data_IF_738048364890
#
_entry.id   IF_738048364890
#
_cell.length_a   1.000
_cell.length_b   1.000
_cell.length_c   1.000
_cell.angle_alpha   90.00
_cell.angle_beta   90.00
_cell.angle_gamma   90.00
#
_symmetry.space_group_name_H-M   'P 1'
#
loop_
_entity.id
_entity.type
_entity.pdbx_description
1 polymer ?
#
# COMPACT_ATOMS: atom_id res chain seq x y z
N UNK A 1 4.39 33.64 48.43
CA UNK A 1 3.95 34.08 47.22
C UNK A 1 5.99 34.57 46.36
N UNK A 2 6.04 33.86 45.22
CA UNK A 2 5.74 32.52 44.11
C UNK A 2 6.87 31.88 43.54
N UNK A 3 6.87 30.60 43.66
CA UNK A 3 7.76 29.73 42.98
C UNK A 3 7.85 29.57 41.95
N UNK A 4 9.50 30.23 41.38
CA UNK A 4 9.86 30.01 40.08
C UNK A 4 10.90 28.64 39.66
N UNK A 5 10.06 28.11 39.36
CA UNK A 5 10.23 26.32 38.78
C UNK A 5 10.82 26.78 37.90
N UNK A 6 11.95 26.75 37.43
CA UNK A 6 12.53 26.76 35.91
C UNK A 6 11.79 25.85 35.26
N UNK A 7 10.97 25.16 34.84
CA UNK A 7 10.50 24.11 33.93
C UNK A 7 11.88 24.43 32.61
N UNK A 8 12.06 23.61 33.32
CA UNK A 8 13.27 23.00 31.81
C UNK A 8 12.38 21.98 30.91
N UNK A 9 12.13 22.71 30.00
CA UNK A 9 11.24 22.03 28.88
C UNK A 9 12.45 21.47 28.00
N UNK A 10 12.56 20.02 28.42
CA UNK A 10 13.34 18.87 27.48
C UNK A 10 12.29 19.41 26.41
N UNK A 11 13.01 19.63 25.22
CA UNK A 11 12.79 20.25 23.69
C UNK A 11 13.43 18.58 23.74
N UNK A 12 12.62 17.43 23.55
CA UNK A 12 12.90 16.14 22.67
C UNK A 12 13.35 16.79 21.50
N UNK A 13 14.33 17.64 21.04
CA UNK A 13 14.79 17.86 19.65
C UNK A 13 15.05 16.60 19.31
N UNK A 14 13.65 15.65 18.71
CA UNK A 14 13.46 14.24 17.85
C UNK A 14 14.12 14.65 16.74
N UNK A 15 15.52 14.44 16.54
CA UNK A 15 16.71 14.60 15.46
C UNK A 15 15.49 14.01 14.15
N UNK A 16 15.07 14.89 13.20
CA UNK A 16 14.92 14.20 12.24
C UNK A 16 15.95 13.65 11.30
N UNK A 17 16.00 12.78 11.68
CA UNK A 17 17.07 11.63 11.10
C UNK A 17 15.94 11.51 9.61
N UNK A 18 16.25 11.97 8.68
CA UNK A 18 15.93 11.43 7.46
C UNK A 18 16.62 9.98 7.30
N UNK A 19 16.03 9.20 6.27
CA UNK A 19 16.71 7.70 6.15
C UNK A 19 18.70 7.72 6.09
N UNK A 20 19.44 7.61 7.45
CA UNK A 20 20.67 7.80 6.87
C UNK A 20 21.06 6.59 7.16
N UNK A 21 20.49 5.58 5.84
CA UNK A 21 20.80 3.99 5.67
C UNK A 21 20.62 3.94 4.09
N UNK A 22 21.14 3.25 3.19
CA UNK A 22 21.34 3.52 1.72
C UNK A 22 19.73 2.95 0.75
N UNK A 23 19.52 4.22 1.46
CA UNK A 23 17.89 4.43 0.53
C UNK A 23 18.04 4.11 -0.78
N UNK A 24 16.83 3.01 -1.29
CA UNK A 24 16.83 3.07 -2.62
C UNK A 24 15.56 4.15 -2.83
N UNK A 25 15.82 4.54 -3.78
CA UNK A 25 14.79 5.69 -4.40
C UNK A 25 14.37 5.79 -6.12
N UNK A 26 13.05 6.10 -5.97
CA UNK A 26 12.22 5.93 -6.95
C UNK A 26 11.82 7.49 -7.56
N UNK A 27 11.59 8.04 -8.87
CA UNK A 27 10.94 9.38 -9.06
C UNK A 27 9.56 8.46 -10.39
N UNK A 28 8.78 8.89 -9.19
CA UNK A 28 7.60 8.25 -10.48
C UNK A 28 6.85 9.46 -10.74
N UNK A 29 5.66 9.54 -11.82
CA UNK A 29 4.53 10.13 -12.00
C UNK A 29 3.64 9.65 -12.19
N UNK A 30 2.39 9.65 -11.63
CA UNK A 30 1.31 9.27 -11.55
C UNK A 30 0.26 10.82 -12.11
N UNK A 31 -0.90 9.96 -12.58
CA UNK A 31 -2.08 10.89 -12.55
C UNK A 31 -3.06 10.91 -12.11
N UNK A 32 -4.03 12.18 -11.94
CA UNK A 32 -4.99 11.82 -11.03
C UNK A 32 -5.98 10.82 -10.99
N UNK A 33 -6.40 10.08 -9.87
CA UNK A 33 -6.98 8.61 -10.13
C UNK A 33 -6.22 7.94 -10.92
N UNK A 34 -5.33 7.50 -10.53
CA UNK A 34 -4.26 6.86 -11.08
C UNK A 34 -3.23 6.60 -9.99
N UNK A 35 -2.77 4.98 -10.05
CA UNK A 35 -1.65 4.77 -8.39
C UNK A 35 -0.56 4.05 -9.08
N UNK A 36 0.09 3.58 -7.99
CA UNK A 36 1.35 2.75 -8.06
C UNK A 36 0.81 1.36 -7.20
N UNK A 37 1.67 0.15 -6.93
CA UNK A 37 1.80 -0.77 -6.37
C UNK A 37 3.49 -0.47 -6.21
N UNK A 38 3.74 -0.86 -4.70
CA UNK A 38 5.09 -0.82 -4.80
C UNK A 38 5.74 -2.08 -4.38
N UNK A 39 6.40 -3.35 -4.41
CA UNK A 39 6.74 -4.41 -3.83
C UNK A 39 5.63 -5.03 -3.53
N UNK A 40 4.43 -5.14 -4.40
CA UNK A 40 3.24 -5.88 -4.30
C UNK A 40 2.24 -5.67 -3.14
N UNK A 41 2.71 -4.62 -2.49
CA UNK A 41 2.08 -4.20 -0.89
C UNK A 41 1.74 -2.88 -0.76
N UNK A 42 2.28 -1.81 -1.25
CA UNK A 42 2.05 -0.33 -0.71
C UNK A 42 1.38 0.18 -1.90
N UNK A 43 0.32 0.60 -1.87
CA UNK A 43 -0.62 1.01 -2.87
C UNK A 43 -0.40 2.80 -2.61
N UNK A 44 -0.47 3.37 -3.19
CA UNK A 44 0.20 5.12 -3.99
C UNK A 44 -0.87 5.42 -4.42
N UNK A 45 -2.36 6.08 -4.68
CA UNK A 45 -3.37 6.41 -5.32
C UNK A 45 -3.19 8.56 -4.97
N UNK A 46 -3.09 9.15 -6.39
CA UNK A 46 -3.57 10.63 -7.06
C UNK A 46 -5.08 10.62 -6.49
N UNK A 47 -5.42 11.32 -5.61
CA UNK A 47 -6.70 11.61 -5.83
C UNK A 47 -7.34 12.74 -6.42
N UNK A 48 -6.33 13.49 -6.10
CA UNK A 48 -6.28 15.65 -6.51
C UNK A 48 -4.87 15.91 -6.79
N UNK A 49 -4.72 17.14 -7.34
CA UNK A 49 -3.85 17.81 -7.51
C UNK A 49 -4.42 19.18 -7.50
N UNK A 50 -3.56 20.44 -6.92
CA UNK A 50 -4.09 21.59 -7.75
C UNK A 50 -2.71 22.71 -6.91
N UNK A 51 -3.29 23.69 -7.01
CA UNK A 51 -2.25 24.94 -6.89
C UNK A 51 -3.09 25.88 -5.77
N UNK A 52 -4.25 26.34 -5.34
CA UNK A 52 -4.96 26.45 -4.26
C UNK A 52 -4.22 26.39 -3.15
N UNK A 53 -3.50 27.39 -2.83
CA UNK A 53 -2.92 27.71 -1.60
C UNK A 53 -1.44 27.38 -1.53
N UNK A 54 -0.61 26.56 -2.60
CA UNK A 54 0.05 25.75 -3.21
C UNK A 54 0.33 25.25 -3.91
N UNK A 55 0.95 24.82 -4.61
CA UNK A 55 1.64 23.19 -5.76
C UNK A 55 1.29 21.90 -4.44
N UNK A 56 -0.14 21.23 -4.49
CA UNK A 56 -0.21 19.95 -3.81
C UNK A 56 -0.96 18.99 -4.42
N UNK A 57 -0.47 17.97 -3.95
CA UNK A 57 -1.33 16.53 -4.12
C UNK A 57 -2.01 15.63 -3.55
N UNK A 58 -3.11 15.31 -3.42
CA UNK A 58 -4.00 14.74 -2.29
C UNK A 58 -3.82 13.33 -2.59
N UNK A 59 -3.23 12.34 -1.66
CA UNK A 59 -2.98 10.77 -1.92
C UNK A 59 -3.23 9.96 -0.93
N UNK A 60 -3.80 8.57 -1.30
CA UNK A 60 -4.43 7.87 -0.51
C UNK A 60 -3.00 6.67 -0.45
N UNK A 61 -2.69 6.30 0.73
CA UNK A 61 -1.82 5.06 0.87
C UNK A 61 -2.43 4.14 1.79
N UNK A 62 -2.30 2.93 0.73
CA UNK A 62 -3.24 1.36 1.26
C UNK A 62 -2.01 0.54 1.39
N UNK A 63 -2.57 -0.50 2.49
CA UNK A 63 -1.47 -1.98 1.86
C UNK A 63 -2.69 -3.25 2.06
N UNK A 64 -2.70 -4.18 1.24
CA UNK A 64 -3.39 -5.16 1.62
C UNK A 64 -3.38 -5.59 3.39
N UNK A 65 -2.95 -5.48 3.96
CA UNK A 65 -3.61 -5.48 5.25
C UNK A 65 -3.88 -4.19 6.30
N UNK A 66 -3.61 -3.34 5.34
CA UNK A 66 -4.47 -2.17 5.64
C UNK A 66 -5.34 -1.18 4.30
N UNK A 67 -6.48 -1.61 4.42
CA UNK A 67 -7.18 -1.97 3.15
C UNK A 67 -7.87 -0.44 3.96
N UNK A 68 -8.53 -0.24 5.09
CA UNK A 68 -9.03 1.64 5.17
C UNK A 68 -7.79 2.39 4.93
N UNK A 69 -5.88 2.34 5.01
CA UNK A 69 -5.48 3.34 4.20
C UNK A 69 -5.51 4.60 5.26
N UNK A 70 -4.62 5.72 4.56
CA UNK A 70 -4.54 6.52 4.74
C UNK A 70 -4.54 7.62 3.88
N UNK A 71 -5.13 8.61 4.01
CA UNK A 71 -5.38 10.27 2.95
C UNK A 71 -4.84 10.70 3.53
N UNK A 72 -3.95 11.51 2.76
CA UNK A 72 -2.82 12.88 3.09
C UNK A 72 -3.20 13.32 1.63
N UNK A 73 -3.09 14.69 2.12
CA UNK A 73 -2.41 15.71 0.97
C UNK A 73 -1.11 16.46 1.51
N UNK A 74 -0.35 16.55 0.69
CA UNK A 74 1.45 16.71 0.58
C UNK A 74 1.52 18.59 -0.19
N UNK A 75 2.02 18.82 0.10
CA UNK A 75 2.85 20.23 -0.47
C UNK A 75 4.46 20.31 -1.15
N UNK A 76 4.32 20.95 -2.02
CA UNK A 76 5.44 21.02 -2.67
C UNK A 76 6.30 21.60 -1.54
N UNK A 77 7.31 20.48 -1.32
CA UNK A 77 8.61 21.76 -0.38
C UNK A 77 8.19 21.35 1.18
N UNK A 78 7.01 20.59 1.08
CA UNK A 78 6.97 19.67 2.81
C UNK A 78 7.65 18.64 3.18
N UNK A 79 7.94 18.17 4.55
CA UNK A 79 8.55 17.27 4.84
C UNK A 79 8.09 15.72 4.33
N UNK A 80 8.71 14.87 4.33
CA UNK A 80 8.44 13.55 3.48
C UNK A 80 7.48 12.94 4.48
N UNK A 81 6.30 12.73 3.52
CA UNK A 81 5.09 12.04 4.28
C UNK A 81 5.47 10.67 4.24
N UNK A 82 5.68 9.74 5.53
CA UNK A 82 5.79 8.85 5.99
C UNK A 82 4.45 7.36 6.34
N UNK A 83 4.30 6.24 5.42
CA UNK A 83 3.71 5.62 5.32
C UNK A 83 4.44 4.25 5.58
N UNK A 84 4.11 3.11 6.57
CA UNK A 84 4.08 1.66 7.10
C UNK A 84 3.39 1.11 6.31
N UNK A 85 3.22 0.02 5.71
CA UNK A 85 2.56 -0.81 5.71
C UNK A 85 2.40 -1.93 6.82
N UNK A 86 1.35 -2.47 6.57
CA UNK A 86 0.94 -3.95 7.10
C UNK A 86 1.86 -4.99 7.07
N UNK A 87 2.89 -5.26 6.44
CA UNK A 87 4.09 -6.02 6.17
C UNK A 87 5.23 -5.14 6.75
N UNK A 88 5.43 -3.79 7.98
CA UNK A 88 6.13 -3.32 8.44
C UNK A 88 7.34 -2.71 7.01
N UNK A 89 6.98 -2.52 5.98
CA UNK A 89 7.93 -1.80 4.98
C UNK A 89 7.41 -0.18 5.03
N UNK A 90 8.34 0.51 5.19
CA UNK A 90 8.38 2.01 5.23
C UNK A 90 8.56 2.57 3.99
N UNK A 91 7.94 3.93 3.28
CA UNK A 91 8.07 4.64 2.44
C UNK A 91 7.81 5.98 2.86
N UNK A 92 9.09 6.66 2.59
CA UNK A 92 8.87 8.04 2.68
C UNK A 92 8.70 8.52 1.26
N UNK A 93 7.24 9.33 1.06
CA UNK A 93 6.94 10.43 -0.20
C UNK A 93 7.35 11.64 -0.31
N UNK A 94 7.50 12.27 -1.30
CA UNK A 94 7.79 13.99 -0.81
C UNK A 94 7.11 14.06 -2.55
N UNK A 95 6.42 15.40 -2.65
CA UNK A 95 5.90 15.96 -3.55
C UNK A 95 7.01 16.60 -4.62
N UNK A 96 7.54 16.20 -5.47
CA UNK A 96 8.51 17.02 -6.16
C UNK A 96 7.74 18.33 -6.58
N UNK A 97 6.91 18.08 -7.77
CA UNK A 97 6.12 19.14 -8.52
C UNK A 97 5.01 18.47 -8.68
N UNK A 98 4.15 19.62 -9.34
CA UNK A 98 3.00 18.92 -9.98
C UNK A 98 2.59 19.52 -11.73
N UNK A 99 1.85 18.80 -12.71
CA UNK A 99 1.69 19.75 -14.09
C UNK A 99 0.08 19.21 -13.94
N UNK A 100 -0.76 20.02 -14.51
CA UNK A 100 -2.23 20.04 -14.74
C UNK A 100 -2.40 18.97 -13.76
N UNK A 101 -2.84 18.05 -13.78
CA UNK A 101 -3.46 16.77 -13.69
C UNK A 101 -2.51 15.37 -13.04
N UNK A 102 -1.40 15.76 -13.03
CA UNK A 102 0.00 14.93 -12.43
C UNK A 102 0.65 15.17 -11.30
N UNK A 103 1.22 14.22 -10.57
CA UNK A 103 2.15 14.53 -9.54
C UNK A 103 3.31 13.69 -9.92
N UNK A 104 4.18 14.66 -9.51
CA UNK A 104 5.63 13.97 -9.58
C UNK A 104 6.17 13.83 -8.12
N UNK A 105 6.31 12.39 -7.40
CA UNK A 105 6.63 12.01 -6.67
C UNK A 105 7.84 11.44 -6.02
N UNK A 106 8.74 11.79 -5.50
CA UNK A 106 10.10 11.26 -5.02
C UNK A 106 9.83 10.26 -3.92
N UNK A 107 9.97 8.40 -3.81
CA UNK A 107 9.46 7.97 -2.98
C UNK A 107 10.78 6.79 -2.51
N UNK A 108 11.31 7.16 -1.24
CA UNK A 108 12.33 6.90 -0.33
C UNK A 108 12.16 5.55 0.34
N UNK A 109 12.65 4.38 0.43
CA UNK A 109 13.01 3.74 1.19
C UNK A 109 14.10 3.42 1.79
N UNK A 110 14.28 2.41 2.90
CA UNK A 110 15.65 1.81 3.55
C UNK A 110 15.77 0.35 2.71
N UNK A 111 14.43 -0.43 2.14
CA UNK A 111 14.50 -1.80 1.41
C UNK A 111 14.61 -1.41 0.27
N UNK A 112 14.65 -1.88 -1.05
CA UNK A 112 14.67 -1.95 -2.74
C UNK A 112 13.29 -2.00 -2.60
N UNK A 113 13.49 -0.68 -3.54
CA UNK A 113 12.50 -0.65 -4.29
C UNK A 113 11.58 -0.83 -5.92
N UNK A 114 10.48 -1.86 -5.95
CA UNK A 114 10.12 -1.81 -7.45
C UNK A 114 8.84 -1.52 -7.36
N UNK A 115 8.27 -0.86 -8.82
CA UNK A 115 7.16 -0.61 -8.76
C UNK A 115 6.98 -1.86 -9.52
N UNK A 116 6.10 -2.54 -8.93
CA UNK A 116 5.54 -3.60 -9.37
C UNK A 116 4.43 -3.74 -10.52
N UNK A 117 3.44 -2.11 -9.82
CA UNK A 117 2.26 -2.38 -11.26
C UNK A 117 1.82 -0.52 -10.94
N UNK A 118 1.09 -0.36 -12.23
CA UNK A 118 0.61 0.67 -12.07
C UNK A 118 -0.88 0.42 -12.85
N UNK A 119 -1.92 1.34 -12.15
CA UNK A 119 -3.44 1.45 -12.34
C UNK A 119 -3.87 2.99 -12.46
N UNK A 120 -4.92 3.25 -13.29
CA UNK A 120 -5.55 4.35 -13.85
C UNK A 120 -6.08 4.14 -14.77
N UNK A 121 -7.13 5.22 -14.98
CA UNK A 121 -7.71 5.19 -16.74
C UNK A 121 -6.85 6.25 -17.05
N UNK A 122 -5.99 5.74 -18.48
CA UNK A 122 -5.80 6.73 -19.25
C UNK A 122 -6.56 7.44 -19.99
N UNK A 123 -6.33 8.88 -19.48
CA UNK A 123 -7.28 9.85 -20.58
C UNK A 123 -6.27 10.22 -21.69
N UNK A 124 -5.51 9.05 -22.60
CA UNK A 124 -4.00 9.10 -23.76
C UNK A 124 -3.77 8.21 -24.41
N UNK A 125 -4.63 7.26 -24.82
CA UNK A 125 -4.15 7.05 -26.64
C UNK A 125 -2.72 6.00 -26.15
N UNK A 126 -2.83 4.71 -25.86
CA UNK A 126 -2.06 3.53 -25.79
C UNK A 126 -2.40 2.40 -25.19
N UNK A 127 -2.93 1.31 -25.63
CA UNK A 127 -3.36 -0.40 -25.95
C UNK A 127 -3.17 -0.90 -24.62
N UNK A 128 -3.67 -1.01 -23.49
CA UNK A 128 -3.48 -1.95 -22.85
C UNK A 128 -4.41 -2.31 -21.28
N UNK A 129 -5.79 -2.05 -21.42
CA UNK A 129 -6.19 -2.21 -20.15
C UNK A 129 -7.61 -1.11 -19.54
N UNK A 130 -9.10 -1.68 -20.59
CA UNK A 130 -10.47 -0.91 -20.27
C UNK A 130 -10.83 -1.08 -18.58
N UNK A 131 -10.48 -0.56 -17.90
CA UNK A 131 -11.38 0.57 -16.57
C UNK A 131 -12.72 0.60 -16.91
N UNK A 132 -13.97 0.09 -16.77
CA UNK A 132 -14.92 1.19 -17.03
C UNK A 132 -14.91 1.57 -15.69
N UNK A 133 -15.80 3.16 -15.41
CA UNK A 133 -15.98 3.65 -14.25
C UNK A 133 -17.15 3.30 -13.83
N UNK A 134 -17.21 1.73 -12.64
CA UNK A 134 -18.72 1.33 -12.41
C UNK A 134 -18.09 0.63 -10.90
N UNK A 135 -18.57 0.66 -9.86
CA UNK A 135 -18.82 0.16 -8.79
C UNK A 135 -18.12 -0.75 -8.73
N UNK A 136 -16.83 -1.06 -7.57
CA UNK A 136 -15.87 -1.96 -6.92
C UNK A 136 -16.58 -2.59 -5.89
N UNK A 137 -17.09 -3.52 -7.11
CA UNK A 137 -17.94 -4.51 -6.14
C UNK A 137 -17.57 -5.81 -5.36
N UNK A 138 -17.60 -5.97 -4.57
CA UNK A 138 -16.39 -7.46 -4.15
C UNK A 138 -17.22 -8.24 -3.39
N UNK A 139 -18.00 -9.18 -4.56
CA UNK A 139 -19.81 -9.23 -3.79
C UNK A 139 -18.65 -10.52 -2.84
N UNK A 140 -17.74 -11.39 -2.23
CA UNK A 140 -17.88 -12.14 -1.33
C UNK A 140 -16.93 -12.25 -0.28
N UNK A 141 -16.59 -10.61 -0.28
CA UNK A 141 -16.20 -9.67 0.60
C UNK A 141 -14.68 -10.15 1.42
N UNK A 142 -13.61 -10.75 0.10
CA UNK A 142 -12.97 -11.06 0.81
C UNK A 142 -11.43 -10.09 0.55
N UNK A 143 -11.65 -8.98 0.13
CA UNK A 143 -10.84 -7.75 -0.07
C UNK A 143 -10.15 -7.33 -1.40
N UNK A 144 -10.59 -8.35 -2.60
CA UNK A 144 -10.57 -8.42 -4.22
C UNK A 144 -11.83 -8.15 -5.01
N UNK A 145 -11.72 -6.70 -5.45
CA UNK A 145 -13.03 -6.97 -6.35
C UNK A 145 -13.20 -7.79 -7.28
N UNK A 146 -14.33 -8.24 -7.60
CA UNK A 146 -15.25 -9.01 -9.09
C UNK A 146 -14.30 -8.85 -10.12
N UNK A 147 -13.81 -7.96 -9.97
CA UNK A 147 -13.33 -7.64 -11.68
C UNK A 147 -11.83 -7.96 -11.72
N UNK A 148 -11.41 -8.22 -10.57
CA UNK A 148 -9.89 -8.84 -10.27
C UNK A 148 -9.46 -10.45 -9.50
N UNK A 149 -11.16 -10.46 -9.34
CA UNK A 149 -11.20 -11.80 -9.02
C UNK A 149 -11.33 -12.71 -9.68
N UNK A 150 -10.82 -13.85 -9.58
CA UNK A 150 -10.47 -15.19 -10.46
C UNK A 150 -11.65 -15.78 -9.54
N UNK A 151 -11.92 -16.14 -8.12
CA UNK A 151 -12.61 -17.00 -7.30
C UNK A 151 -13.75 -16.11 -6.81
N UNK A 152 -14.48 -15.95 -7.41
CA UNK A 152 -15.83 -14.72 -6.45
C UNK A 152 -16.82 -15.38 -5.47
N UNK A 153 -15.88 -16.11 -5.06
CA UNK A 153 -16.94 -16.97 -3.87
C UNK A 153 -15.73 -17.61 -2.93
N UNK A 154 -14.75 -16.65 -2.74
CA UNK A 154 -13.83 -16.85 -1.68
C UNK A 154 -14.32 -16.15 -0.33
N UNK A 155 -14.45 -16.63 1.15
CA UNK A 155 -15.10 -16.17 2.12
C UNK A 155 -14.40 -15.37 2.49
N UNK A 156 -14.83 -14.19 3.07
CA UNK A 156 -13.74 -12.77 3.54
C UNK A 156 -12.86 -13.26 4.88
N UNK A 157 -11.60 -13.18 4.66
CA UNK A 157 -11.16 -13.66 5.71
C UNK A 157 -9.46 -14.73 5.62
N UNK A 158 -10.11 -14.96 4.12
CA UNK A 158 -8.95 -15.56 3.32
C UNK A 158 -7.83 -15.39 2.93
N UNK A 159 -6.70 -16.21 2.39
CA UNK A 159 -5.43 -15.07 1.92
C UNK A 159 -5.87 -15.52 0.57
N UNK A 160 -5.91 -14.40 -0.25
CA UNK A 160 -6.00 -14.24 -1.45
C UNK A 160 -4.98 -13.94 -2.17
N UNK A 161 -4.35 -15.07 -3.58
CA UNK A 161 -3.22 -14.78 -4.17
C UNK A 161 -3.25 -13.45 -4.70
N UNK A 162 -2.40 -13.23 -5.67
CA UNK A 162 -2.31 -11.88 -7.45
C UNK A 162 -3.78 -12.06 -7.93
N UNK A 163 -4.46 -13.72 -8.23
CA UNK A 163 -5.68 -13.69 -8.97
C UNK A 163 -6.51 -13.66 -8.19
N UNK A 164 -6.72 -13.41 -7.10
CA UNK A 164 -7.70 -13.31 -5.98
C UNK A 164 -8.11 -14.89 -5.33
N UNK A 165 -7.53 -16.01 -5.78
CA UNK A 165 -7.74 -16.31 -4.85
C UNK A 165 -7.50 -16.87 -3.58
N UNK A 166 -8.74 -17.35 -2.90
CA UNK A 166 -8.84 -17.46 -1.68
C UNK A 166 -8.14 -18.85 -0.84
N UNK A 167 -7.60 -18.63 0.01
CA UNK A 167 -7.06 -20.09 0.78
C UNK A 167 -7.50 -20.30 2.44
N UNK A 168 -8.10 -20.92 2.87
CA UNK A 168 -8.28 -20.45 4.08
C UNK A 168 -6.91 -20.70 5.26
N UNK A 169 -6.59 -19.80 6.27
CA UNK A 169 -5.36 -20.33 6.95
C UNK A 169 -5.27 -21.16 7.50
N UNK A 170 -4.74 -21.84 7.43
CA UNK A 170 -4.49 -23.63 7.75
C UNK A 170 -4.99 -24.38 7.59
N UNK A 171 -5.63 -24.11 5.91
CA UNK A 171 -6.05 -25.95 5.15
C UNK A 171 -5.12 -25.69 4.36
N UNK A 172 -4.30 -26.86 4.66
CA UNK A 172 -3.02 -27.50 3.85
C UNK A 172 -2.98 -28.05 3.08
N UNK A 173 -4.89 -29.06 3.04
CA UNK A 173 -5.43 -29.83 1.99
C UNK A 173 -6.36 -29.35 1.01
N UNK A 174 -6.69 -28.27 1.07
CA UNK A 174 -7.26 -27.25 0.25
C UNK A 174 -8.75 -27.67 -0.08
N UNK A 175 -9.22 -28.47 0.85
CA UNK A 175 -10.84 -28.69 1.44
C UNK A 175 -11.31 -28.56 1.79
N UNK A 176 -11.09 -26.56 2.08
CA UNK A 176 -11.90 -25.54 2.86
C UNK A 176 -12.22 -25.69 4.20
N UNK A 177 -11.70 -26.76 4.78
CA UNK A 177 -11.81 -26.51 6.37
C UNK A 177 -10.73 -27.13 7.26
N UNK A 178 -10.99 -26.36 8.62
CA UNK A 178 -9.83 -26.36 9.38
C UNK A 178 -10.12 -27.83 10.40
N UNK A 179 -9.05 -28.74 9.83
CA UNK A 179 -9.26 -29.99 10.81
C UNK A 179 -7.90 -30.47 11.42
N UNK A 180 -7.96 -32.06 11.87
CA UNK A 180 -6.65 -32.09 12.37
C UNK A 180 -6.26 -32.29 11.09
N UNK A 181 -6.54 -32.84 10.22
CA UNK A 181 -6.02 -33.22 8.99
C UNK A 181 -4.98 -31.73 8.39
N UNK A 182 -5.29 -30.87 8.42
CA UNK A 182 -4.63 -29.88 8.07
C UNK A 182 -3.39 -30.15 9.06
N UNK A 183 -3.21 -29.65 10.17
CA UNK A 183 -2.22 -30.09 11.21
C UNK A 183 -1.47 -31.17 10.83
N UNK A 184 -2.12 -32.46 10.92
CA UNK A 184 -1.34 -33.40 9.91
C UNK A 184 -0.31 -33.02 8.47
N UNK A 185 -0.41 -32.36 7.88
CA UNK A 185 0.12 -31.92 6.59
C UNK A 185 1.08 -31.03 7.12
N UNK A 186 0.96 -30.34 7.84
CA UNK A 186 1.88 -29.26 8.51
C UNK A 186 3.38 -29.99 8.98
N UNK A 187 2.66 -31.28 9.82
CA UNK A 187 3.39 -32.37 10.72
C UNK A 187 4.41 -32.76 9.70
N UNK A 188 3.79 -33.47 8.55
CA UNK A 188 4.01 -34.67 7.66
C UNK A 188 5.49 -33.40 6.94
N UNK A 189 5.01 -32.58 6.44
CA UNK A 189 5.77 -31.25 5.94
C UNK A 189 7.27 -31.23 6.90
N UNK A 190 6.96 -30.62 7.73
CA UNK A 190 7.81 -29.97 9.22
C UNK A 190 8.89 -32.03 9.18
N UNK A 191 8.27 -33.11 9.21
CA UNK A 191 9.48 -33.71 9.42
C UNK A 191 9.61 -34.81 8.05
N UNK A 192 9.54 -34.07 6.84
CA UNK A 192 9.98 -33.98 5.35
C UNK A 192 9.40 -35.40 5.04
N UNK A 193 8.39 -35.88 5.20
CA UNK A 193 7.52 -36.92 4.46
C UNK A 193 6.97 -36.63 3.54
N UNK A 194 6.57 -35.16 3.36
CA UNK A 194 5.83 -34.75 1.86
C UNK A 194 6.10 -32.92 1.79
N UNK A 195 6.18 -32.53 0.57
CA UNK A 195 6.34 -31.90 0.12
C UNK A 195 4.91 -30.76 0.21
N UNK A 196 4.58 -29.50 0.39
CA UNK A 196 3.31 -28.63 0.62
C UNK A 196 3.52 -27.35 -0.56
#
# INVERSE_FOLDING_TARGET
>A
MNGYRILTMTVLFMLMFSMTASADRINTTIDVNEGIVLNGDIHIEVLDVGTNGGSYAKLKFYSYKDAGGKTETMYKGDVPTKYTSGTLMMVEVTLDSISYDTAFLMIESTTSLKITDRYGCGGGGGSGGTYPPGNITDTDGDGVPDVWDADNSTPAGYWVNSDGIGRMWGDMNGDGKLTSVDALMILQAAVGKIEL
#
